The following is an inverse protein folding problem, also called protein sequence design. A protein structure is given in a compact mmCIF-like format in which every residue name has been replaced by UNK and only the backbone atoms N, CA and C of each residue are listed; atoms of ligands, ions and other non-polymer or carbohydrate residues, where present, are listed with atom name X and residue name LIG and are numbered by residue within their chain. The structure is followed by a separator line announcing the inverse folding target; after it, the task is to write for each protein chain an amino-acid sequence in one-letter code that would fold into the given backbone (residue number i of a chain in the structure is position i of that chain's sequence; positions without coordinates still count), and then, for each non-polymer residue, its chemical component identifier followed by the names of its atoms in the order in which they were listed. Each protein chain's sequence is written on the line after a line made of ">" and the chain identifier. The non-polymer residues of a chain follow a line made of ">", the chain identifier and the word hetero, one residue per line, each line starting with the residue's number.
data_IF_452807893605
#
_entry.id   IF_452807893605
#
_cell.length_a   1.000
_cell.length_b   1.000
_cell.length_c   1.000
_cell.angle_alpha   90.00
_cell.angle_beta   90.00
_cell.angle_gamma   90.00
#
_symmetry.space_group_name_H-M   'P 1'
#
loop_
_entity.id
_entity.type
_entity.pdbx_description
1 polymer ?
#
# COMPACT_ATOMS: atom_id res chain seq x y z
N UNK A 1 3.24 21.58 9.30
CA UNK A 1 3.64 20.40 10.06
C UNK A 1 3.61 19.26 9.46
N UNK A 2 4.92 18.78 9.29
CA UNK A 2 4.83 17.18 8.43
C UNK A 2 3.89 16.80 9.25
N UNK A 3 3.27 15.90 8.55
CA UNK A 3 2.52 14.94 9.02
C UNK A 3 3.34 13.44 8.90
N UNK A 4 3.96 13.07 10.30
CA UNK A 4 5.00 11.94 10.07
C UNK A 4 4.60 10.76 9.71
N UNK A 5 3.96 10.05 8.56
CA UNK A 5 3.97 9.20 8.07
C UNK A 5 4.80 7.92 8.95
N UNK A 6 4.30 6.78 8.76
CA UNK A 6 5.15 5.99 9.83
C UNK A 6 5.71 5.23 8.78
N UNK A 7 7.05 5.37 9.01
CA UNK A 7 7.93 3.79 7.74
C UNK A 7 7.85 2.26 8.14
N UNK A 8 7.41 1.50 8.24
CA UNK A 8 7.29 0.14 7.84
C UNK A 8 8.93 -0.44 7.56
N UNK A 9 9.76 -0.56 7.85
CA UNK A 9 10.79 -1.87 6.57
C UNK A 9 11.40 -2.56 7.89
N UNK A 10 12.09 -3.94 6.88
CA UNK A 10 12.78 -4.78 7.56
C UNK A 10 14.55 -4.40 7.59
N UNK A 11 15.24 -4.65 8.73
CA UNK A 11 16.64 -4.82 8.33
C UNK A 11 16.99 -6.32 9.20
N UNK A 12 16.17 -6.65 9.35
CA UNK A 12 16.16 -8.24 9.64
C UNK A 12 15.20 -8.47 10.58
N UNK A 13 13.77 -8.92 9.83
CA UNK A 13 12.58 -9.48 10.79
C UNK A 13 12.07 -10.30 10.16
N UNK A 14 12.64 -11.72 10.31
CA UNK A 14 11.41 -13.06 9.91
C UNK A 14 10.28 -12.95 10.90
N UNK A 15 9.36 -11.99 10.53
CA UNK A 15 8.03 -12.34 11.05
C UNK A 15 6.77 -13.83 11.02
N UNK A 16 6.07 -13.88 11.43
CA UNK A 16 4.78 -15.33 10.92
C UNK A 16 4.32 -14.60 10.79
N UNK A 17 3.98 -13.09 10.44
CA UNK A 17 2.80 -12.23 9.81
C UNK A 17 3.40 -10.91 9.61
N UNK A 18 2.83 -9.76 8.43
CA UNK A 18 3.15 -8.76 8.58
C UNK A 18 3.93 -7.87 9.09
N UNK A 19 4.62 -6.95 8.52
CA UNK A 19 5.19 -5.87 9.49
C UNK A 19 3.85 -5.48 10.10
N UNK A 20 3.07 -5.03 9.58
CA UNK A 20 1.91 -4.54 10.64
C UNK A 20 0.93 -5.67 10.96
N UNK A 21 0.50 -5.98 12.15
CA UNK A 21 -0.01 -7.02 12.62
C UNK A 21 -1.17 -6.72 13.41
N UNK A 22 -2.83 -6.18 13.15
CA UNK A 22 -4.01 -5.66 13.58
C UNK A 22 -4.53 -6.74 14.30
N UNK A 23 -5.67 -6.88 15.25
CA UNK A 23 -6.25 -7.57 15.41
C UNK A 23 -8.06 -6.99 15.99
N UNK A 24 -9.01 -7.80 16.27
CA UNK A 24 -10.05 -6.89 16.48
C UNK A 24 -10.04 -6.12 17.96
N UNK A 25 -9.25 -6.65 18.76
CA UNK A 25 -8.71 -5.67 19.86
C UNK A 25 -8.22 -4.46 19.76
N UNK A 26 -7.17 -4.63 18.85
CA UNK A 26 -6.37 -3.30 18.07
C UNK A 26 -6.97 -2.58 17.01
N UNK A 27 -8.24 -1.77 17.35
CA UNK A 27 -8.99 -0.87 15.98
C UNK A 27 -8.35 0.30 16.24
N UNK A 28 -7.55 1.00 15.79
CA UNK A 28 -6.99 2.35 15.05
C UNK A 28 -8.17 2.49 14.15
N UNK A 29 -9.04 3.93 14.26
CA UNK A 29 -9.77 4.06 13.60
C UNK A 29 -9.99 4.40 12.05
N UNK A 30 -8.02 4.50 11.98
CA UNK A 30 -7.51 4.66 10.65
C UNK A 30 -6.32 4.45 11.05
N UNK A 31 -5.70 3.93 9.71
CA UNK A 31 -4.16 4.08 9.32
C UNK A 31 -3.95 4.87 7.80
N UNK A 32 -3.20 5.78 8.59
CA UNK A 32 -2.83 6.97 7.22
C UNK A 32 -1.51 7.79 7.10
N UNK A 33 -0.95 7.78 5.55
CA UNK A 33 0.06 8.09 5.56
C UNK A 33 1.37 7.30 5.84
N UNK A 34 0.99 5.71 6.01
CA UNK A 34 1.90 4.80 6.14
C UNK A 34 2.77 4.53 4.89
N UNK A 35 4.17 4.16 5.05
CA UNK A 35 4.82 3.63 3.67
C UNK A 35 5.50 2.44 4.94
N UNK A 36 4.92 0.59 3.49
CA UNK A 36 5.12 -0.53 4.53
C UNK A 36 6.03 -1.07 3.20
N UNK A 37 7.51 -1.42 3.58
CA UNK A 37 7.92 -2.02 2.46
C UNK A 37 9.35 -2.87 2.58
N UNK A 38 9.91 -3.74 1.85
CA UNK A 38 10.53 -4.35 1.81
C UNK A 38 10.94 -4.90 3.28
N UNK A 39 10.02 -5.72 3.73
CA UNK A 39 9.48 -6.88 4.51
C UNK A 39 9.45 -8.01 4.24
N UNK A 40 9.61 -9.01 5.14
CA UNK A 40 9.87 -10.62 4.30
C UNK A 40 9.17 -10.88 5.39
N UNK A 41 7.96 -12.11 5.28
CA UNK A 41 7.46 -12.69 5.95
C UNK A 41 6.69 -13.75 6.07
N UNK A 42 6.07 -14.55 6.80
CA UNK A 42 5.59 -15.94 6.27
C UNK A 42 4.26 -16.11 4.97
N UNK A 43 3.28 -15.22 5.76
CA UNK A 43 2.27 -14.55 5.40
C UNK A 43 1.90 -13.06 5.30
N UNK A 44 1.31 -12.47 4.47
CA UNK A 44 1.09 -10.97 4.20
C UNK A 44 1.98 -10.01 4.54
N UNK A 45 3.37 -10.00 4.00
CA UNK A 45 4.71 -9.79 4.36
C UNK A 45 4.47 -8.19 4.64
N UNK A 46 3.35 -7.42 4.27
CA UNK A 46 3.00 -6.04 4.75
C UNK A 46 2.28 -5.57 5.88
N UNK A 47 1.22 -6.16 5.37
CA UNK A 47 0.24 -5.80 6.84
C UNK A 47 -0.88 -6.73 6.58
N UNK A 48 -1.26 -7.56 8.25
CA UNK A 48 -2.29 -8.51 8.42
C UNK A 48 -3.30 -7.90 9.21
N UNK A 49 -4.19 -8.10 8.87
CA UNK A 49 -5.70 -7.91 9.90
C UNK A 49 -6.35 -9.24 10.32
N UNK A 50 -6.10 -9.53 11.45
CA UNK A 50 -6.81 -10.22 12.26
C UNK A 50 -7.92 -10.13 12.49
N UNK A 51 -9.17 -10.33 11.73
CA UNK A 51 -10.53 -9.72 11.79
C UNK A 51 -10.56 -8.30 12.63
N UNK A 52 -9.78 -7.68 11.93
CA UNK A 52 -9.86 -5.84 12.43
C UNK A 52 -11.03 -5.60 11.33
N UNK A 53 -11.67 -4.23 11.69
CA UNK A 53 -12.48 -3.20 11.18
C UNK A 53 -11.20 -1.87 11.05
N UNK A 54 -10.95 -1.37 10.29
CA UNK A 54 -10.00 -0.53 10.02
C UNK A 54 -10.33 0.17 8.75
N UNK A 55 -9.58 1.48 8.54
CA UNK A 55 -9.37 2.23 7.03
C UNK A 55 -7.70 2.44 6.66
N UNK A 56 -7.53 2.12 5.73
CA UNK A 56 -5.90 2.03 5.04
C UNK A 56 -6.10 3.19 4.08
N UNK A 57 -5.70 4.54 4.50
CA UNK A 57 -5.72 5.25 3.44
C UNK A 57 -4.52 6.19 3.31
N UNK A 58 -4.13 6.29 2.17
CA UNK A 58 -3.04 7.50 1.40
C UNK A 58 -1.33 6.18 2.19
N UNK A 59 -1.35 5.30 1.98
CA UNK A 59 -0.47 4.35 2.40
C UNK A 59 -0.17 3.68 1.13
N UNK A 60 1.73 3.48 1.02
CA UNK A 60 2.03 3.05 0.14
C UNK A 60 2.65 1.53 0.83
N UNK A 61 2.07 0.45 0.30
CA UNK A 61 2.73 -0.99 0.87
C UNK A 61 3.11 -1.53 -0.49
N UNK A 62 4.49 -1.71 -0.40
CA UNK A 62 5.15 -2.23 -1.68
C UNK A 62 6.31 -2.80 -1.53
N UNK A 63 7.01 -3.99 -2.43
CA UNK A 63 8.19 -4.80 -2.52
C UNK A 63 8.08 -5.51 -1.40
N UNK A 64 7.04 -5.51 -0.32
CA UNK A 64 6.99 -6.45 0.57
C UNK A 64 6.95 -8.20 -0.10
N UNK A 65 7.43 -8.96 0.75
CA UNK A 65 7.48 -10.42 0.35
C UNK A 65 7.04 -11.48 1.22
N UNK A 66 6.30 -12.59 0.80
CA UNK A 66 5.42 -13.45 1.76
C UNK A 66 6.20 -14.82 0.92
N UNK A 67 6.34 -15.70 1.84
CA UNK A 67 6.86 -17.12 1.66
C UNK A 67 5.61 -17.85 0.82
N UNK A 68 4.70 -17.46 1.36
CA UNK A 68 3.40 -18.35 1.47
C UNK A 68 2.54 -17.78 0.24
N UNK A 69 1.78 -16.91 0.86
CA UNK A 69 0.45 -15.84 -0.02
C UNK A 69 0.52 -14.58 0.89
N UNK A 70 0.04 -13.60 -0.07
CA UNK A 70 -0.03 -12.24 0.17
C UNK A 70 1.01 -11.13 0.15
N UNK A 71 2.04 -10.95 -0.40
CA UNK A 71 3.48 -10.06 -0.51
C UNK A 71 2.88 -8.83 0.54
N UNK A 72 1.84 -7.95 -0.55
CA UNK A 72 1.44 -6.77 0.32
C UNK A 72 0.27 -6.86 1.21
N UNK A 73 -0.85 -7.14 1.80
CA UNK A 73 -1.90 -7.03 2.37
C UNK A 73 -2.59 -8.19 2.38
N UNK A 74 -3.05 -8.49 3.80
CA UNK A 74 -4.44 -9.94 3.48
C UNK A 74 -4.95 -9.15 4.58
N UNK A 75 -6.82 -9.34 4.95
CA UNK A 75 -7.66 -8.79 5.54
C UNK A 75 -8.42 -10.55 5.94
N UNK A 76 -7.72 -11.03 7.09
CA UNK A 76 -8.37 -11.97 7.67
C UNK A 76 -9.72 -12.01 8.26
N UNK A 77 -10.61 -10.85 7.67
CA UNK A 77 -11.95 -11.01 7.25
C UNK A 77 -13.16 -10.07 8.48
N UNK A 78 -12.01 -9.32 8.64
CA UNK A 78 -12.62 -7.80 9.51
C UNK A 78 -13.71 -6.80 8.64
N UNK A 79 -13.36 -7.04 7.26
CA UNK A 79 -13.88 -5.79 6.26
C UNK A 79 -13.03 -4.49 5.76
N UNK A 80 -11.74 -4.76 5.95
CA UNK A 80 -11.21 -3.38 5.94
C UNK A 80 -11.50 -2.36 4.82
N UNK A 81 -11.48 -1.28 4.80
CA UNK A 81 -11.65 -0.71 3.42
C UNK A 81 -10.34 0.08 3.32
N UNK A 82 -9.99 0.15 1.81
CA UNK A 82 -8.56 0.61 1.46
C UNK A 82 -9.15 1.62 0.98
N UNK A 83 -8.34 3.02 1.05
CA UNK A 83 -8.64 4.08 -0.15
C UNK A 83 -7.21 5.15 -0.40
N UNK A 84 -7.76 5.34 -1.98
CA UNK A 84 -6.71 6.20 -1.80
C UNK A 84 -5.27 5.94 -1.53
N UNK A 85 -4.83 4.66 -2.11
CA UNK A 85 -3.53 3.80 -1.45
C UNK A 85 -2.81 2.66 -2.59
N UNK A 86 -1.55 2.72 -2.42
CA UNK A 86 -0.83 1.89 -3.58
C UNK A 86 -0.21 0.92 -2.76
N UNK A 87 -0.61 -0.20 -3.75
CA UNK A 87 -0.01 -1.54 -3.80
C UNK A 87 0.70 -2.32 -5.08
N UNK A 88 2.03 -2.49 -4.84
CA UNK A 88 2.69 -2.33 -6.34
C UNK A 88 4.17 -3.03 -5.71
N UNK A 89 4.06 -4.00 -6.48
CA UNK A 89 5.65 -4.51 -6.21
C UNK A 89 6.15 -5.40 -5.54
N UNK A 90 4.76 -6.32 -4.41
CA UNK A 90 4.49 -7.22 -3.46
C UNK A 90 5.20 -7.94 -4.18
N UNK A 91 5.56 -9.24 -3.89
CA UNK A 91 5.44 -11.14 -4.63
C UNK A 91 5.24 -12.02 -3.26
N UNK A 92 5.05 -13.21 -3.48
CA UNK A 92 4.85 -14.15 -2.87
C UNK A 92 4.98 -15.10 -3.92
N UNK A 93 5.02 -16.72 -2.94
CA UNK A 93 5.53 -17.78 -3.59
C UNK A 93 4.50 -18.50 -4.27
N UNK A 94 3.46 -18.33 -3.78
CA UNK A 94 1.73 -19.20 -4.06
C UNK A 94 0.98 -18.50 -5.05
N UNK A 95 1.04 -17.58 -4.95
CA UNK A 95 -0.17 -16.09 -5.40
C UNK A 95 0.50 -15.78 -6.73
N UNK A 96 -0.92 -15.21 -8.07
CA UNK A 96 -0.75 -14.55 -8.93
C UNK A 96 0.04 -13.15 -8.44
N UNK A 97 -0.28 -11.93 -9.41
CA UNK A 97 0.33 -10.74 -9.36
C UNK A 97 -0.63 -10.32 -8.39
N UNK A 98 -2.02 -9.89 -8.53
CA UNK A 98 -3.06 -9.51 -7.99
C UNK A 98 -2.82 -9.79 -6.70
N UNK A 99 -2.83 -10.82 -6.52
CA UNK A 99 -2.97 -11.94 -5.04
C UNK A 99 -1.96 -11.50 -3.84
N UNK A 100 -0.85 -11.27 -4.57
CA UNK A 100 0.38 -11.18 -4.08
C UNK A 100 0.32 -9.77 -3.61
N UNK A 101 -0.59 -8.59 -4.10
CA UNK A 101 -0.58 -7.25 -3.42
C UNK A 101 -1.75 -7.43 -2.26
N UNK A 102 -2.60 -8.20 -2.69
CA UNK A 102 -4.08 -7.42 -1.47
C UNK A 102 -5.01 -9.24 -1.57
N UNK A 103 -5.44 -9.82 -0.23
CA UNK A 103 -6.00 -10.58 0.30
C UNK A 103 -6.73 -10.25 1.06
N UNK A 104 -7.71 -11.14 0.65
CA UNK A 104 -8.81 -11.18 1.96
C UNK A 104 -9.96 -12.98 2.01
N UNK A 105 -10.04 -12.73 3.19
CA UNK A 105 -11.06 -14.39 3.18
C UNK A 105 -12.50 -14.03 2.90
N UNK A 106 -13.27 -13.10 3.36
CA UNK A 106 -14.37 -12.55 2.78
C UNK A 106 -14.96 -11.26 1.77
N UNK A 107 -15.83 -11.10 1.44
CA UNK A 107 -16.08 -10.00 0.55
C UNK A 107 -16.88 -8.65 1.30
N UNK A 108 -16.50 -8.62 2.52
CA UNK A 108 -16.19 -7.32 2.94
C UNK A 108 -15.84 -6.10 2.95
N UNK A 109 -14.31 -6.45 2.40
CA UNK A 109 -13.01 -6.00 2.10
C UNK A 109 -13.02 -5.12 1.03
N UNK A 110 -13.03 -3.70 0.93
CA UNK A 110 -12.83 -2.95 -0.28
C UNK A 110 -11.67 -2.07 -0.63
N UNK A 111 -11.78 -2.21 -2.28
CA UNK A 111 -10.32 -1.38 -2.43
C UNK A 111 -11.23 0.55 -3.30
N UNK A 112 -10.91 1.08 -2.92
CA UNK A 112 -11.48 2.03 -3.68
C UNK A 112 -10.55 3.12 -4.12
N UNK A 113 -10.33 3.75 -5.46
CA UNK A 113 -9.15 4.59 -5.36
C UNK A 113 -7.15 4.53 -5.59
N UNK A 114 -8.03 3.20 -5.43
CA UNK A 114 -6.56 2.37 -4.69
C UNK A 114 -5.59 2.20 -6.41
N UNK A 115 -4.16 2.06 -6.21
CA UNK A 115 -3.29 1.67 -7.13
C UNK A 115 -2.95 0.35 -6.96
N UNK A 116 -3.37 -0.75 -7.72
CA UNK A 116 -2.97 -2.05 -7.43
C UNK A 116 -2.46 -2.96 -8.57
N UNK A 117 -1.10 -3.17 -8.64
CA UNK A 117 -0.34 -4.11 -9.65
C UNK A 117 -1.64 -5.37 -9.80
N UNK A 118 -1.51 -5.40 -11.28
CA UNK A 118 -2.45 -6.77 -11.96
C UNK A 118 -3.86 -6.53 -11.42
N UNK A 119 -4.36 -5.49 -10.83
CA UNK A 119 -6.06 -4.89 -10.63
C UNK A 119 -7.01 -5.47 -11.75
N UNK A 120 -7.60 -7.19 -11.39
CA UNK A 120 -8.52 -7.43 -12.39
C UNK A 120 -9.93 -6.98 -12.19
N UNK A 121 -10.14 -6.37 -11.08
CA UNK A 121 -11.84 -6.39 -11.02
C UNK A 121 -12.12 -7.16 -9.81
N UNK A 122 -11.95 -8.31 -9.45
CA UNK A 122 -12.16 -9.23 -8.62
C UNK A 122 -12.64 -9.31 -6.61
N UNK A 123 -12.13 -7.53 -6.93
CA UNK A 123 -12.14 -7.25 -5.45
C UNK A 123 -13.57 -6.00 -5.52
N UNK A 124 -14.33 -5.60 -4.42
CA UNK A 124 -15.74 -4.93 -4.95
C UNK A 124 -14.44 -3.26 -4.12
N UNK A 125 -15.29 -2.55 -5.31
CA UNK A 125 -14.92 -1.11 -4.91
C UNK A 125 -15.07 0.00 -6.41
N UNK A 126 -14.37 1.01 -6.02
CA UNK A 126 -14.20 1.78 -7.53
C UNK A 126 -12.76 2.35 -7.71
N UNK A 127 -12.70 3.03 -9.10
CA UNK A 127 -12.02 4.12 -9.12
C UNK A 127 -10.63 3.68 -9.25
N UNK A 128 -9.74 1.81 -8.77
CA UNK A 128 -9.02 1.39 -8.76
C UNK A 128 -8.42 1.18 -10.19
N UNK A 129 -6.55 1.39 -10.56
CA UNK A 129 -6.12 1.62 -11.52
C UNK A 129 -4.82 0.32 -11.00
N UNK A 130 -4.20 0.45 -12.09
CA UNK A 130 -3.49 -1.01 -12.26
C UNK A 130 -2.13 -0.40 -13.24
N UNK A 131 -1.96 0.71 -13.39
CA UNK A 131 -0.89 0.96 -14.27
C UNK A 131 0.14 1.78 -13.33
N UNK A 132 1.56 1.42 -13.53
CA UNK A 132 2.53 1.42 -12.59
C UNK A 132 2.49 2.98 -11.82
N UNK A 133 2.77 2.89 -10.58
CA UNK A 133 2.89 4.32 -9.94
C UNK A 133 4.42 5.02 -10.24
N UNK A 134 5.33 4.69 -10.98
CA UNK A 134 6.27 5.31 -11.48
C UNK A 134 7.37 5.81 -9.90
N UNK A 135 7.28 5.24 -8.95
CA UNK A 135 8.22 5.73 -7.66
C UNK A 135 9.35 6.45 -8.43
N UNK A 136 9.98 7.23 -7.72
CA UNK A 136 11.38 7.67 -8.13
C UNK A 136 12.63 6.65 -8.10
N UNK A 137 13.17 6.23 -6.73
CA UNK A 137 13.93 5.63 -6.47
C UNK A 137 13.57 4.48 -5.33
N UNK A 138 12.67 3.27 -5.68
CA UNK A 138 12.50 2.52 -4.64
C UNK A 138 13.16 1.86 -3.93
N UNK A 139 14.58 1.49 -4.46
CA UNK A 139 15.57 0.85 -4.08
C UNK A 139 16.46 1.27 -2.68
N UNK A 140 16.05 2.60 -2.79
CA UNK A 140 16.60 3.47 -2.33
C UNK A 140 16.31 4.29 -1.10
N UNK A 141 14.64 3.49 -1.07
CA UNK A 141 13.30 4.17 -0.07
C UNK A 141 12.75 5.36 -0.74
N UNK A 142 12.93 5.86 -1.86
CA UNK A 142 12.13 7.03 -2.17
C UNK A 142 10.96 6.66 -2.99
N UNK A 143 9.76 6.46 -2.65
CA UNK A 143 8.47 6.18 -2.92
C UNK A 143 7.60 7.53 -3.22
N UNK A 144 8.50 8.46 -3.47
CA UNK A 144 7.49 9.79 -4.30
C UNK A 144 7.02 9.34 -5.38
N UNK A 145 6.08 9.38 -6.27
CA UNK A 145 5.36 8.86 -7.43
C UNK A 145 6.36 10.48 -8.20
N UNK A 146 6.89 10.30 -9.42
CA UNK A 146 7.26 11.06 -10.06
C UNK A 146 6.35 12.00 -11.08
N UNK A 147 6.46 13.58 -10.41
CA UNK A 147 5.46 14.27 -11.17
C UNK A 147 6.42 15.63 -12.49
N UNK A 148 5.90 16.23 -13.45
CA UNK A 148 6.30 17.29 -14.16
C UNK A 148 5.97 18.18 -13.76
N UNK A 149 4.85 18.27 -12.79
CA UNK A 149 4.79 19.86 -12.18
C UNK A 149 5.64 19.86 -10.75
N UNK A 150 6.06 18.96 -10.36
CA UNK A 150 7.34 18.75 -9.48
C UNK A 150 6.77 18.32 -8.30
N UNK A 151 8.24 17.48 -7.78
CA UNK A 151 8.20 16.96 -6.36
C UNK A 151 9.12 17.66 -5.54
N UNK A 152 8.91 17.36 -4.25
CA UNK A 152 9.91 17.69 -3.21
C UNK A 152 10.95 16.61 -3.26
N UNK A 153 12.24 16.67 -3.43
CA UNK A 153 13.31 16.01 -2.94
C UNK A 153 14.23 16.84 -1.98
N UNK A 154 14.27 15.64 -0.82
CA UNK A 154 14.66 15.36 0.56
C UNK A 154 16.40 15.63 1.11
N UNK A 155 16.93 14.87 -0.48
CA UNK A 155 18.09 14.60 -0.57
C UNK A 155 18.75 15.98 -0.95
N UNK A 156 18.10 16.45 -1.81
CA UNK A 156 18.61 18.02 -2.50
C UNK A 156 18.10 18.97 -1.81
N UNK A 157 16.51 19.11 -1.06
CA UNK A 157 16.49 19.60 -0.20
C UNK A 157 15.18 21.58 -1.05
N UNK A 158 15.51 20.09 -2.03
CA UNK A 158 15.06 21.31 -3.28
C UNK A 158 13.62 20.48 -4.07
N UNK A 159 12.63 21.63 -5.30
CA UNK A 159 11.51 21.26 -5.78
C UNK A 159 12.61 20.74 -7.30
N UNK A 160 12.20 18.81 -7.41
CA UNK A 160 12.34 18.72 -8.99
C UNK A 160 11.45 18.27 -10.06
N UNK A 161 11.46 18.83 -11.10
CA UNK A 161 10.17 18.16 -11.98
C UNK A 161 11.30 17.00 -12.44
N UNK A 162 10.12 16.26 -12.56
CA UNK A 162 10.62 14.22 -13.61
C UNK A 162 9.99 14.62 -15.24
N UNK A 163 10.50 13.30 -16.00
CA UNK A 163 10.34 13.53 -17.11
C UNK A 163 8.71 13.05 -17.72
N UNK A 164 8.26 12.49 -16.65
CA UNK A 164 6.91 12.01 -16.76
C UNK A 164 6.43 12.28 -15.39
N UNK A 165 4.79 11.92 -15.64
CA UNK A 165 3.97 12.29 -14.28
C UNK A 165 3.11 10.82 -13.82
N UNK A 166 3.24 10.41 -12.96
CA UNK A 166 2.76 9.00 -12.58
C UNK A 166 1.47 9.19 -12.55
N UNK A 167 0.63 8.31 -13.00
CA UNK A 167 -0.88 7.83 -13.02
C UNK A 167 -1.44 7.92 -11.98
N UNK A 168 -0.75 7.57 -10.59
CA UNK A 168 -1.15 7.69 -9.51
C UNK A 168 -1.84 9.30 -9.00
N UNK A 169 -1.08 10.25 -9.78
CA UNK A 169 -1.51 11.67 -9.75
C UNK A 169 -2.84 11.90 -9.58
N UNK A 170 -3.77 12.71 -9.57
CA UNK A 170 -4.83 13.01 -9.36
C UNK A 170 -5.68 11.50 -9.75
N UNK A 171 -5.52 10.58 -9.12
CA UNK A 171 -6.24 9.55 -9.19
C UNK A 171 -6.94 8.99 -8.21
N UNK A 172 -7.23 10.04 -7.51
CA UNK A 172 -8.29 10.05 -5.89
C UNK A 172 -9.83 9.78 -5.92
N UNK A 173 -10.33 9.86 -4.66
CA UNK A 173 -11.78 10.26 -4.85
C UNK A 173 -12.10 11.66 -4.91
N UNK A 174 -12.69 12.03 -6.44
CA UNK A 174 -13.03 13.78 -6.88
C UNK A 174 -13.79 14.10 -5.88
N UNK A 175 -14.47 12.96 -4.49
CA UNK A 175 -15.32 14.11 -4.18
C UNK A 175 -14.71 13.80 -2.68
N UNK A 176 -13.39 13.67 -2.38
CA UNK A 176 -12.55 14.01 -1.25
C UNK A 176 -12.70 15.48 -0.80
N UNK A 177 -12.98 15.97 -0.01
CA UNK A 177 -12.59 17.21 0.27
C UNK A 177 -11.05 17.87 0.59
N UNK A 178 -10.83 18.96 -0.39
CA UNK A 178 -9.45 19.43 -0.06
C UNK A 178 -9.17 20.07 1.09
N UNK A 179 -8.64 19.61 2.11
CA UNK A 179 -8.48 19.87 3.14
C UNK A 179 -7.76 20.66 3.07
#
# INVERSE_FOLDING_TARGET
>A
MAGDGLRLHSEFMQRLWGALCLDAESMPEHIAHCLVYDNLAEWAGGMYFAEAYTRVVHCTVAFNEARDQWGGVMDGGGGVRFSSSIFWGNTCDLDDVQWAQIGRVNENTRFDYCCVQGWTGGFTGVGNIDQPPLFVDPPHGDFHVKSQAGRWDTVRGAWVQDEVTSPCIDAGDPATPIM
#
